data_IF_597474153741
#
_entry.id   IF_597474153741
#
_cell.length_a   1.000
_cell.length_b   1.000
_cell.length_c   1.000
_cell.angle_alpha   90.00
_cell.angle_beta   90.00
_cell.angle_gamma   90.00
#
_symmetry.space_group_name_H-M   'P 1'
#
loop_
_entity.id
_entity.type
_entity.pdbx_description
1 polymer ?
#
# COMPACT_ATOMS: atom_id res chain seq x y z
N UNK A 1 -24.83 -13.34 10.97
CA UNK A 1 -23.85 -14.93 10.67
C UNK A 1 -23.70 -15.23 9.38
N UNK A 2 -22.32 -15.92 9.30
CA UNK A 2 -22.22 -16.25 7.63
C UNK A 2 -22.43 -17.63 7.78
N UNK A 3 -23.57 -17.72 6.60
CA UNK A 3 -24.61 -19.15 6.36
C UNK A 3 -23.45 -19.75 5.91
N UNK A 4 -24.01 -21.08 6.34
CA UNK A 4 -23.41 -22.46 5.41
C UNK A 4 -23.70 -22.52 4.47
N UNK A 5 -24.28 -22.39 3.59
CA UNK A 5 -24.24 -21.79 2.36
C UNK A 5 -24.01 -20.84 1.03
N UNK A 6 -22.90 -19.93 1.81
CA UNK A 6 -22.66 -19.14 0.94
C UNK A 6 -21.08 -19.78 0.60
N UNK A 7 -21.29 -19.37 -0.79
CA UNK A 7 -19.87 -19.56 -1.25
C UNK A 7 -19.21 -19.04 -1.14
N UNK A 8 -17.63 -18.80 -0.72
CA UNK A 8 -16.68 -18.12 -0.61
C UNK A 8 -15.67 -18.12 -1.84
N UNK A 9 -15.76 -16.68 -2.32
CA UNK A 9 -14.91 -16.56 -3.54
C UNK A 9 -13.42 -16.00 -2.97
N UNK A 10 -12.13 -16.37 -3.48
CA UNK A 10 -11.24 -15.49 -3.12
C UNK A 10 -10.35 -15.62 -4.47
N UNK A 11 -9.78 -14.73 -5.02
CA UNK A 11 -9.31 -14.25 -6.23
C UNK A 11 -8.20 -12.96 -5.85
N UNK A 12 -6.91 -14.08 -6.07
CA UNK A 12 -5.67 -13.50 -5.45
C UNK A 12 -4.63 -12.82 -6.89
N UNK A 13 -4.02 -12.00 -6.81
CA UNK A 13 -2.30 -12.02 -7.56
C UNK A 13 -1.34 -13.13 -7.51
N UNK A 14 -1.13 -13.26 -8.63
CA UNK A 14 -0.29 -14.55 -9.32
C UNK A 14 1.32 -14.61 -7.63
N UNK A 15 1.69 -13.70 -7.73
CA UNK A 15 2.85 -13.27 -6.55
C UNK A 15 2.48 -14.13 -4.65
N UNK A 16 0.93 -14.06 -4.72
CA UNK A 16 0.56 -14.84 -3.80
C UNK A 16 0.32 -15.94 -3.21
N UNK A 17 1.08 -16.82 -4.62
CA UNK A 17 1.09 -18.34 -4.92
C UNK A 17 2.29 -18.84 -3.79
N UNK A 18 2.81 -18.44 -4.28
CA UNK A 18 4.67 -18.28 -2.54
C UNK A 18 3.92 -18.71 -1.48
N UNK A 19 2.65 -18.60 -0.95
CA UNK A 19 2.10 -18.38 0.59
C UNK A 19 0.83 -19.17 0.37
N UNK A 20 0.62 -19.98 -0.59
CA UNK A 20 -0.65 -20.75 -1.20
C UNK A 20 -1.12 -21.82 -0.29
N UNK A 21 0.11 -22.46 0.59
CA UNK A 21 -0.09 -23.74 1.42
C UNK A 21 -0.43 -22.88 2.95
N UNK A 22 0.11 -22.07 3.15
CA UNK A 22 -0.34 -21.36 4.33
C UNK A 22 -1.69 -20.33 4.61
N UNK A 23 -2.04 -20.24 3.20
CA UNK A 23 -3.14 -19.41 3.18
C UNK A 23 -4.21 -20.50 2.58
N UNK A 24 -3.86 -21.61 2.36
CA UNK A 24 -4.72 -23.02 2.60
C UNK A 24 -5.08 -23.67 3.68
N UNK A 25 -4.10 -23.46 5.10
CA UNK A 25 -4.00 -23.94 6.11
C UNK A 25 -4.75 -23.21 6.96
N UNK A 26 -5.24 -21.52 6.54
CA UNK A 26 -5.68 -20.73 7.61
C UNK A 26 -7.03 -20.72 6.78
N UNK A 27 -7.14 -20.77 5.49
CA UNK A 27 -8.71 -20.98 5.24
C UNK A 27 -9.75 -21.89 5.89
N UNK A 28 -8.92 -23.39 5.78
CA UNK A 28 -9.50 -24.42 6.16
C UNK A 28 -9.75 -24.13 7.68
N UNK A 29 -9.28 -23.42 8.35
CA UNK A 29 -8.79 -23.10 9.87
C UNK A 29 -9.97 -22.30 10.59
N UNK A 30 -9.93 -21.38 9.53
CA UNK A 30 -11.01 -20.34 9.92
C UNK A 30 -12.22 -20.26 9.11
N UNK A 31 -12.45 -20.98 7.60
CA UNK A 31 -13.60 -20.61 7.16
C UNK A 31 -14.51 -22.12 7.01
N UNK A 32 -15.43 -22.14 7.89
CA UNK A 32 -16.34 -23.56 8.13
C UNK A 32 -16.92 -24.23 6.85
N UNK A 33 -17.03 -23.35 5.73
CA UNK A 33 -17.60 -23.45 4.09
C UNK A 33 -16.88 -23.87 2.98
N UNK A 34 -17.38 -24.06 1.78
CA UNK A 34 -16.55 -23.99 0.45
C UNK A 34 -16.25 -23.15 0.37
N UNK A 35 -14.90 -23.25 -0.01
CA UNK A 35 -14.26 -21.70 -0.70
C UNK A 35 -13.55 -22.55 -2.02
N UNK A 36 -13.37 -21.48 -2.80
CA UNK A 36 -13.00 -21.04 -4.28
C UNK A 36 -11.66 -20.58 -4.32
N UNK A 37 -10.74 -20.44 -4.02
CA UNK A 37 -9.41 -19.86 -4.81
C UNK A 37 -8.72 -20.02 -6.24
N UNK A 38 -8.88 -18.60 -6.56
CA UNK A 38 -7.90 -18.34 -7.95
C UNK A 38 -7.44 -17.50 -7.97
N UNK A 39 -6.05 -17.32 -8.65
CA UNK A 39 -5.11 -16.39 -9.20
C UNK A 39 -5.18 -16.19 -10.35
N UNK A 40 -5.27 -14.48 -10.23
CA UNK A 40 -5.05 -13.96 -11.61
C UNK A 40 -3.68 -12.81 -11.56
N UNK A 41 -2.95 -12.14 -13.25
CA UNK A 41 -2.55 -11.49 -13.07
C UNK A 41 -2.32 -9.94 -12.26
N UNK A 42 -3.65 -9.29 -12.14
CA UNK A 42 -3.62 -7.80 -11.22
C UNK A 42 -3.16 -8.08 -10.23
N UNK A 43 -2.83 -6.65 -9.43
CA UNK A 43 -1.97 -6.88 -8.61
C UNK A 43 -3.35 -6.52 -7.78
N UNK A 44 -4.42 -6.96 -7.35
CA UNK A 44 -5.96 -6.52 -6.72
C UNK A 44 -6.17 -8.06 -5.78
N UNK A 45 -6.44 -7.69 -4.82
CA UNK A 45 -7.53 -9.02 -4.19
C UNK A 45 -8.60 -8.71 -3.76
N UNK A 46 -9.51 -9.87 -3.95
CA UNK A 46 -10.59 -9.58 -4.47
C UNK A 46 -11.43 -11.19 -3.74
N UNK A 47 -12.44 -10.24 -2.68
CA UNK A 47 -13.33 -11.42 -1.62
C UNK A 47 -14.58 -10.97 -2.14
N UNK A 48 -15.48 -12.64 -2.49
CA UNK A 48 -16.78 -12.40 -2.57
C UNK A 48 -17.28 -13.97 -2.01
N UNK A 49 -18.33 -13.26 -0.95
CA UNK A 49 -19.56 -14.35 -0.30
C UNK A 49 -21.00 -13.87 -0.69
N UNK A 50 -21.79 -14.46 -1.53
CA UNK A 50 -22.76 -14.39 -1.71
C UNK A 50 -22.78 -12.90 -2.44
N UNK A 51 -23.96 -11.98 -2.32
CA UNK A 51 -23.70 -10.99 -2.96
C UNK A 51 -22.99 -9.45 -2.24
N UNK A 52 -22.07 -9.95 -1.37
CA UNK A 52 -21.15 -8.90 -0.79
C UNK A 52 -19.84 -9.25 -1.74
N UNK A 53 -19.13 -8.29 -2.31
CA UNK A 53 -17.87 -8.08 -3.21
C UNK A 53 -16.76 -6.93 -1.87
N UNK A 54 -15.82 -7.53 -1.86
CA UNK A 54 -14.87 -6.52 -1.11
C UNK A 54 -13.81 -6.64 -2.00
N UNK A 55 -13.31 -5.62 -2.67
CA UNK A 55 -11.60 -5.41 -3.30
C UNK A 55 -10.67 -4.83 -2.65
N UNK A 56 -9.33 -5.08 -2.96
CA UNK A 56 -8.07 -4.40 -1.93
C UNK A 56 -6.75 -4.49 -3.08
N UNK A 57 -6.65 -3.14 -3.55
CA UNK A 57 -6.01 -3.01 -4.38
C UNK A 57 -4.38 -2.36 -3.56
N UNK A 58 -3.15 -2.34 -3.30
CA UNK A 58 -2.20 -1.93 -2.71
C UNK A 58 -1.72 -0.69 -3.87
N UNK A 59 -1.93 -0.41 -5.20
CA UNK A 59 -1.51 0.19 -5.46
C UNK A 59 -2.90 1.96 -5.31
N UNK A 60 -3.51 1.42 -5.43
CA UNK A 60 -4.70 2.49 -5.16
C UNK A 60 -4.81 3.10 -4.14
N UNK A 61 -4.20 2.00 -2.73
CA UNK A 61 -3.85 2.54 -1.27
C UNK A 61 -3.01 3.33 -1.22
N UNK A 62 -1.44 2.95 -1.96
CA UNK A 62 -0.33 3.87 -1.91
C UNK A 62 -0.42 5.34 -2.97
N UNK A 63 -2.00 5.53 -3.80
CA UNK A 63 -1.44 6.12 -4.53
C UNK A 63 -2.57 7.24 -3.77
N UNK A 64 -2.99 7.11 -2.94
CA UNK A 64 -4.29 7.87 -1.79
C UNK A 64 -3.45 8.33 -1.08
N UNK A 65 -2.57 7.59 -0.22
CA UNK A 65 -1.81 8.02 0.79
C UNK A 65 -0.93 8.83 0.14
N UNK A 66 -0.04 8.96 -0.93
CA UNK A 66 0.50 9.65 -1.79
C UNK A 66 0.11 10.84 -2.13
N UNK A 67 -1.26 11.01 -2.53
CA UNK A 67 -1.53 11.95 -2.80
C UNK A 67 -2.30 12.57 -1.62
N UNK A 68 -2.16 12.44 -0.46
CA UNK A 68 -2.74 13.21 1.23
C UNK A 68 -1.79 13.48 1.36
N UNK A 69 -0.44 13.02 1.39
CA UNK A 69 1.03 13.32 1.93
C UNK A 69 1.32 14.57 0.79
N UNK A 70 1.58 14.51 0.16
CA UNK A 70 1.58 15.67 -1.55
C UNK A 70 0.63 16.72 -1.25
N UNK A 71 -0.63 16.66 -0.64
CA UNK A 71 -1.46 17.90 -0.45
C UNK A 71 -1.09 18.87 0.48
N UNK A 72 -0.29 17.74 1.77
CA UNK A 72 -0.30 18.63 2.93
C UNK A 72 1.23 19.32 2.60
N UNK A 73 2.39 18.60 1.67
CA UNK A 73 3.57 19.29 1.64
C UNK A 73 3.47 20.80 0.87
N UNK A 74 2.20 20.38 -0.19
CA UNK A 74 1.78 21.77 -0.72
C UNK A 74 1.28 22.70 -0.23
N UNK A 75 0.22 22.40 1.07
CA UNK A 75 0.08 23.50 2.10
C UNK A 75 0.96 23.96 2.89
N UNK A 76 2.12 23.68 3.08
CA UNK A 76 2.97 23.89 4.38
C UNK A 76 3.13 25.38 3.75
N UNK A 77 3.47 26.51 4.69
CA UNK A 77 3.75 27.32 4.72
C UNK A 77 4.99 27.84 3.98
N UNK A 78 5.04 29.01 3.35
CA UNK A 78 5.95 29.13 2.19
C UNK A 78 7.24 29.85 2.92
N UNK A 79 7.23 30.01 4.69
CA UNK A 79 8.17 30.05 5.34
C UNK A 79 9.37 28.84 6.10
N UNK A 80 7.90 27.63 5.97
CA UNK A 80 8.79 26.09 5.81
C UNK A 80 9.74 26.00 4.81
N UNK A 81 9.38 26.17 3.67
CA UNK A 81 10.15 25.96 2.34
C UNK A 81 11.23 27.15 2.53
N UNK A 82 11.09 27.94 2.52
CA UNK A 82 12.01 29.22 2.49
C UNK A 82 13.28 28.68 3.55
N UNK A 83 12.80 28.48 5.04
CA UNK A 83 13.88 27.78 6.10
C UNK A 83 15.14 26.21 5.30
N UNK A 84 14.53 25.65 4.55
CA UNK A 84 15.20 24.51 3.91
C UNK A 84 16.16 25.33 2.81
N UNK A 85 15.84 26.09 2.09
CA UNK A 85 16.37 26.68 1.00
C UNK A 85 17.64 27.22 1.80
N UNK A 86 17.51 28.32 2.82
CA UNK A 86 18.26 28.98 3.46
C UNK A 86 19.27 28.23 4.41
N UNK A 87 18.78 27.30 4.78
CA UNK A 87 19.46 26.14 5.36
C UNK A 87 20.86 24.65 4.18
N UNK A 88 20.06 24.98 3.04
CA UNK A 88 20.90 24.48 2.33
C UNK A 88 22.17 25.49 1.40
N UNK A 89 21.67 26.69 1.40
CA UNK A 89 22.14 27.60 0.84
C UNK A 89 24.07 28.06 2.14
N UNK A 90 23.12 28.38 3.85
CA UNK A 90 24.41 28.56 4.23
C UNK A 90 25.01 27.73 4.36
N UNK A 91 24.80 26.26 3.89
CA UNK A 91 25.39 24.94 3.99
C UNK A 91 26.85 24.91 2.97
N UNK A 92 26.37 25.07 1.60
CA UNK A 92 26.84 25.51 0.62
C UNK A 92 27.61 26.51 0.45
N UNK A 93 27.96 27.51 1.18
CA UNK A 93 28.31 28.73 1.08
C UNK A 93 29.86 27.93 2.55
N UNK A 94 29.28 27.37 3.46
CA UNK A 94 30.24 27.05 4.39
C UNK A 94 31.07 26.00 3.79
N UNK A 95 30.89 25.07 2.91
CA UNK A 95 31.54 24.45 2.27
C UNK A 95 32.21 25.04 1.36
N UNK A 96 32.29 25.76 0.32
CA UNK A 96 32.83 26.70 -0.11
C UNK A 96 34.35 27.49 0.46
N UNK A 97 33.53 28.04 1.41
CA UNK A 97 34.53 28.73 2.05
C UNK A 97 35.81 27.93 2.60
N UNK A 98 35.24 26.59 3.47
CA UNK A 98 36.07 25.06 3.96
C UNK A 98 37.12 25.09 2.30
N UNK A 99 36.38 24.63 1.29
CA UNK A 99 37.62 24.90 -0.28
C UNK A 99 38.58 25.42 -0.52
N UNK A 100 37.96 26.60 -0.11
CA UNK A 100 38.90 27.83 -0.80
C UNK A 100 40.02 28.04 0.40
N UNK A 101 39.92 27.72 1.23
CA UNK A 101 41.01 27.95 2.12
C UNK A 101 42.38 26.57 2.24
N UNK A 102 42.13 25.83 1.75
CA UNK A 102 42.93 24.94 1.38
C UNK A 102 43.95 24.85 0.10
#
# INVERSE_FOLDING_TARGET
MISLRDNFFLTLPVNAKKDHQKLMVLLMENWPGTFNLKYHQEQRFIMSCGDQIAEFSPEQFVETAVGVIKHHLDELPQDCRTISDNAINAFIDEWKTKTQAS
#
